data_IF_336468496415
#
_entry.id   IF_336468496415
#
_cell.length_a   1.000
_cell.length_b   1.000
_cell.length_c   1.000
_cell.angle_alpha   90.00
_cell.angle_beta   90.00
_cell.angle_gamma   90.00
#
_symmetry.space_group_name_H-M   'P 1'
#
loop_
_entity.id
_entity.type
_entity.pdbx_description
1 polymer ?
#
# COMPACT_ATOMS: atom_id res chain seq x y z
N UNK A 1 35.16 -9.33 -5.20
CA UNK A 1 35.43 -10.00 -6.36
C UNK A 1 35.91 -9.38 -7.98
N UNK A 2 36.08 -8.40 -7.62
CA UNK A 2 36.94 -7.45 -8.94
C UNK A 2 38.04 -7.73 -8.84
N UNK A 3 38.77 -7.71 -7.54
CA UNK A 3 40.29 -8.03 -6.80
C UNK A 3 40.25 -9.21 -7.37
N UNK A 4 39.60 -10.79 -7.21
CA UNK A 4 39.68 -11.48 -8.01
C UNK A 4 39.89 -11.60 -9.43
N UNK A 5 39.40 -10.97 -10.14
CA UNK A 5 39.46 -10.80 -11.71
C UNK A 5 37.92 -11.40 -11.86
N UNK A 6 36.79 -11.48 -11.50
CA UNK A 6 35.37 -11.93 -11.49
C UNK A 6 34.77 -10.45 -11.29
N UNK A 7 34.33 -10.50 -12.84
CA UNK A 7 33.33 -9.06 -12.95
C UNK A 7 31.76 -9.99 -13.20
N UNK A 8 30.96 -9.68 -11.97
CA UNK A 8 29.43 -9.64 -12.20
C UNK A 8 28.58 -8.57 -12.23
N UNK A 9 28.13 -8.91 -13.24
CA UNK A 9 26.47 -7.74 -13.42
C UNK A 9 26.39 -7.23 -12.28
N UNK A 10 26.04 -6.28 -12.11
CA UNK A 10 24.96 -6.09 -10.33
C UNK A 10 23.59 -5.31 -11.33
N UNK A 11 22.70 -5.95 -10.53
CA UNK A 11 21.18 -4.99 -10.74
C UNK A 11 20.66 -4.38 -9.51
N UNK A 12 20.23 -3.19 -9.46
CA UNK A 12 19.74 -2.40 -8.11
C UNK A 12 17.93 -2.41 -8.05
N UNK A 13 17.57 -3.16 -7.64
CA UNK A 13 16.10 -2.80 -7.62
C UNK A 13 15.36 -1.81 -6.62
N UNK A 14 15.52 -0.58 -6.47
CA UNK A 14 14.53 0.84 -5.78
C UNK A 14 13.36 0.55 -5.35
N UNK A 15 13.20 0.52 -3.81
CA UNK A 15 11.69 0.58 -3.03
C UNK A 15 11.38 1.33 -2.70
N UNK A 16 12.29 2.36 -2.20
CA UNK A 16 11.51 3.65 -1.67
C UNK A 16 12.51 4.31 -0.89
N UNK A 17 12.39 3.46 0.04
CA UNK A 17 13.39 3.87 1.76
C UNK A 17 14.55 3.79 1.83
N UNK A 18 15.06 3.57 0.55
CA UNK A 18 16.11 3.57 0.13
C UNK A 18 17.07 4.99 -0.12
N UNK A 19 15.80 5.69 -1.07
CA UNK A 19 15.83 7.04 -2.02
C UNK A 19 15.24 7.96 -0.87
N UNK A 20 14.14 7.49 -0.75
CA UNK A 20 13.46 8.74 0.37
C UNK A 20 13.86 9.44 1.26
N UNK A 21 13.96 8.24 2.10
CA UNK A 21 14.41 8.59 3.82
C UNK A 21 16.16 8.61 3.71
N UNK A 22 16.84 6.99 3.51
CA UNK A 22 17.95 7.02 3.67
C UNK A 22 19.00 7.48 2.74
N UNK A 23 18.61 7.30 1.51
CA UNK A 23 19.10 8.42 -0.09
C UNK A 23 19.08 10.12 0.18
N UNK A 24 18.55 10.26 0.68
CA UNK A 24 18.14 11.69 0.95
C UNK A 24 18.93 13.03 2.11
N UNK A 25 19.31 11.80 3.14
CA UNK A 25 20.08 12.24 3.85
C UNK A 25 21.76 12.28 3.52
N UNK A 26 22.31 13.39 3.61
CA UNK A 26 24.20 13.80 2.89
C UNK A 26 24.78 12.75 3.75
N UNK A 27 25.23 12.04 4.53
CA UNK A 27 26.13 11.17 4.54
C UNK A 27 25.70 10.08 3.87
N UNK A 28 25.16 9.41 3.27
CA UNK A 28 24.28 8.32 2.14
C UNK A 28 24.15 8.40 1.12
N UNK A 29 23.51 9.91 0.97
CA UNK A 29 23.14 10.38 -0.30
C UNK A 29 24.18 10.18 -1.77
N UNK A 30 25.76 10.31 -1.56
CA UNK A 30 26.83 9.58 -2.12
C UNK A 30 27.30 8.33 -2.81
N UNK A 31 26.77 7.46 -1.25
CA UNK A 31 26.66 6.14 -1.16
C UNK A 31 25.55 5.43 -2.24
N UNK A 32 24.69 5.81 -2.12
CA UNK A 32 23.29 5.53 -3.00
C UNK A 32 23.12 6.38 -4.19
N UNK A 33 23.52 6.73 -4.49
CA UNK A 33 24.35 7.21 -5.96
C UNK A 33 25.67 6.49 -6.76
N UNK A 34 26.14 6.32 -6.05
CA UNK A 34 27.49 5.67 -6.13
C UNK A 34 26.81 3.92 -6.66
N UNK A 35 26.14 3.52 -5.57
CA UNK A 35 25.48 1.78 -5.84
C UNK A 35 24.47 2.13 -7.05
N UNK A 36 23.78 3.06 -7.30
CA UNK A 36 23.00 3.17 -8.43
C UNK A 36 23.65 3.39 -9.76
N UNK A 37 24.78 4.42 -9.87
CA UNK A 37 25.65 4.37 -11.44
C UNK A 37 26.23 3.53 -11.28
N UNK A 38 26.95 2.39 -10.46
CA UNK A 38 27.87 1.03 -10.86
C UNK A 38 26.98 0.13 -11.01
N UNK A 39 25.44 0.21 -11.23
CA UNK A 39 24.71 -0.71 -12.03
C UNK A 39 24.99 -0.96 -13.03
N UNK A 40 24.35 -2.51 -13.53
CA UNK A 40 24.41 -2.47 -14.86
C UNK A 40 23.03 -2.13 -15.25
N UNK A 41 21.90 -2.27 -14.31
CA UNK A 41 20.37 -2.45 -14.72
C UNK A 41 20.44 -1.32 -13.31
N UNK A 42 19.64 -0.99 -13.47
CA UNK A 42 18.52 0.10 -12.21
C UNK A 42 16.93 -0.30 -12.81
N UNK A 43 16.15 -0.78 -11.58
CA UNK A 43 14.92 -1.10 -11.62
C UNK A 43 13.89 0.19 -10.52
N UNK A 44 12.94 0.55 -10.35
CA UNK A 44 12.38 1.35 -9.79
C UNK A 44 10.79 0.35 -9.39
N UNK A 45 10.29 0.53 -7.89
CA UNK A 45 8.93 -0.09 -8.36
C UNK A 45 7.26 0.96 -8.77
N UNK A 46 8.01 1.69 -8.53
CA UNK A 46 6.45 2.84 -9.31
C UNK A 46 7.11 3.56 -10.21
N UNK A 47 6.79 4.79 -11.28
CA UNK A 47 7.26 5.46 -12.01
C UNK A 47 7.58 7.10 -11.08
N UNK A 48 6.71 7.11 -10.01
CA UNK A 48 6.74 8.08 -9.28
C UNK A 48 8.11 7.53 -8.60
N UNK A 49 8.46 6.61 -8.00
CA UNK A 49 9.65 6.43 -7.55
C UNK A 49 11.22 6.42 -8.02
N UNK A 50 11.06 6.15 -9.48
CA UNK A 50 11.49 6.50 -10.36
C UNK A 50 12.10 8.19 -10.34
N UNK A 51 10.79 8.88 -11.10
CA UNK A 51 11.06 10.73 -10.86
C UNK A 51 11.75 11.15 -9.41
N UNK A 52 11.53 10.34 -8.54
CA UNK A 52 12.13 10.76 -7.21
C UNK A 52 13.10 10.79 -6.76
N UNK A 53 13.57 9.26 -7.83
CA UNK A 53 15.15 8.74 -8.01
C UNK A 53 16.00 9.77 -8.64
N UNK A 54 15.21 10.17 -10.09
CA UNK A 54 16.39 10.92 -10.63
C UNK A 54 16.11 12.54 -10.79
N UNK A 55 15.11 12.74 -9.51
CA UNK A 55 15.13 14.27 -9.08
C UNK A 55 16.03 14.59 -8.00
N UNK A 56 16.18 13.22 -7.09
CA UNK A 56 17.66 13.54 -6.16
C UNK A 56 18.75 13.74 -6.30
N UNK A 57 18.84 12.34 -7.09
CA UNK A 57 20.28 11.86 -7.23
C UNK A 57 20.55 12.22 -8.98
N UNK A 58 21.99 12.14 -9.20
CA UNK A 58 22.42 12.48 -10.84
C UNK A 58 22.68 10.99 -10.91
N UNK A 59 22.00 10.94 -11.66
CA UNK A 59 21.69 9.28 -12.08
C UNK A 59 22.23 9.33 -13.63
N UNK A 60 23.19 8.76 -13.88
CA UNK A 60 24.03 8.21 -15.46
C UNK A 60 23.12 7.24 -16.19
N UNK A 61 22.18 6.26 -15.92
CA UNK A 61 21.99 5.27 -16.19
C UNK A 61 20.31 5.24 -16.19
N UNK A 62 19.31 4.79 -17.10
CA UNK A 62 18.02 4.69 -17.05
C UNK A 62 17.50 3.84 -16.41
N UNK A 63 16.59 4.19 -15.52
CA UNK A 63 16.06 3.40 -14.44
C UNK A 63 14.53 2.75 -15.14
N UNK A 64 14.54 1.81 -14.92
CA UNK A 64 13.57 0.61 -15.66
C UNK A 64 12.28 0.63 -14.82
N UNK A 65 10.94 0.83 -15.14
CA UNK A 65 9.99 0.48 -14.02
C UNK A 65 9.35 -0.61 -14.03
N UNK A 66 9.69 -1.62 -12.68
CA UNK A 66 9.23 -3.18 -12.94
C UNK A 66 8.27 -2.98 -11.53
N UNK A 67 7.09 -2.99 -11.56
CA UNK A 67 6.43 -3.16 -10.24
C UNK A 67 6.32 -4.04 -9.78
N UNK A 68 6.01 -3.82 -7.64
CA UNK A 68 6.17 -4.92 -7.04
C UNK A 68 4.47 -5.58 -7.78
N UNK A 69 4.67 -6.87 -7.11
CA UNK A 69 3.19 -8.10 -7.16
C UNK A 69 3.19 -8.90 -6.62
N UNK A 70 1.67 -9.29 -6.94
CA UNK A 70 1.06 -10.21 -5.35
C UNK A 70 0.96 -11.64 -6.42
N UNK A 71 0.46 -12.72 -5.39
CA UNK A 71 0.66 -13.83 -5.72
C UNK A 71 -0.89 -14.12 -5.39
N UNK A 72 -1.73 -14.08 -6.27
CA UNK A 72 -3.19 -13.89 -6.83
C UNK A 72 -3.86 -15.71 -6.93
N UNK A 73 -2.99 -16.17 -6.53
CA UNK A 73 -3.37 -18.09 -5.92
C UNK A 73 -3.79 -18.06 -4.57
N UNK A 74 -3.52 -17.02 -4.16
CA UNK A 74 -3.24 -16.95 -2.47
C UNK A 74 -4.90 -16.46 -2.27
N UNK A 75 -5.54 -15.83 -2.74
CA UNK A 75 -6.87 -14.85 -2.96
C UNK A 75 -8.05 -16.49 -2.84
N UNK A 76 -7.51 -16.95 -3.77
CA UNK A 76 -8.27 -18.02 -4.30
C UNK A 76 -9.20 -19.15 -3.10
N UNK A 77 -8.06 -19.38 -1.89
CA UNK A 77 -8.05 -20.12 -1.00
C UNK A 77 -9.21 -19.65 -0.42
N UNK A 78 -10.30 -19.23 -0.79
CA UNK A 78 -11.68 -18.97 0.75
C UNK A 78 -12.02 -20.08 1.51
N UNK A 79 -11.48 -21.04 1.85
CA UNK A 79 -11.53 -21.83 2.66
C UNK A 79 -11.49 -21.77 4.28
N UNK A 80 -10.79 -20.35 4.57
CA UNK A 80 -10.17 -19.77 5.40
C UNK A 80 -10.78 -18.41 6.18
N UNK A 81 -11.98 -18.75 5.24
CA UNK A 81 -12.77 -17.00 5.63
C UNK A 81 -13.10 -17.34 6.87
N UNK A 82 -12.55 -16.21 7.99
CA UNK A 82 -12.99 -16.04 9.28
C UNK A 82 -14.64 -15.24 9.34
N UNK A 83 -15.77 -15.82 9.89
CA UNK A 83 -17.14 -15.65 9.75
C UNK A 83 -17.00 -14.11 9.85
N UNK A 84 -17.51 -13.09 8.91
CA UNK A 84 -17.28 -11.94 9.15
C UNK A 84 -17.77 -11.18 10.86
N UNK A 85 -19.34 -12.37 11.05
CA UNK A 85 -20.25 -12.31 11.99
C UNK A 85 -19.46 -12.70 13.75
N UNK A 86 -18.17 -13.06 13.35
CA UNK A 86 -17.24 -13.09 14.75
C UNK A 86 -16.96 -11.68 15.43
N UNK A 87 -16.68 -10.89 14.37
CA UNK A 87 -16.14 -9.62 14.55
C UNK A 87 -16.98 -8.34 14.28
N UNK A 88 -18.30 -8.40 13.00
CA UNK A 88 -19.15 -7.48 12.58
C UNK A 88 -20.47 -7.94 12.79
N UNK A 89 -21.62 -7.13 13.04
CA UNK A 89 -23.08 -7.64 12.84
C UNK A 89 -23.37 -7.60 11.23
N UNK A 90 -24.28 -8.59 10.77
CA UNK A 90 -24.70 -8.41 9.42
C UNK A 90 -24.78 -7.64 8.85
N UNK A 91 -25.39 -6.32 9.33
CA UNK A 91 -25.51 -4.79 8.40
C UNK A 91 -24.57 -4.13 8.60
N UNK A 92 -23.14 -4.41 9.49
CA UNK A 92 -22.26 -3.31 9.89
C UNK A 92 -20.89 -3.65 8.58
N UNK A 93 -20.36 -2.30 8.28
CA UNK A 93 -19.59 -2.31 7.45
C UNK A 93 -17.79 -2.29 8.12
N UNK A 94 -16.98 -3.16 7.42
CA UNK A 94 -15.63 -3.22 7.96
C UNK A 94 -15.05 -2.63 7.57
N UNK A 95 -14.21 -1.89 8.04
CA UNK A 95 -13.24 -1.09 7.65
C UNK A 95 -11.48 -1.48 7.91
N UNK A 96 -10.79 -1.28 6.80
CA UNK A 96 -9.78 -2.34 7.35
C UNK A 96 -8.66 -1.03 7.22
N UNK A 97 -7.02 -1.11 8.06
CA UNK A 97 -5.93 -0.49 8.13
C UNK A 97 -5.03 -1.46 7.93
N UNK A 98 -3.53 -1.72 7.23
CA UNK A 98 -2.77 -2.55 7.68
C UNK A 98 -0.97 -1.77 7.19
N UNK A 99 -0.52 -1.55 8.64
CA UNK A 99 1.04 -0.55 8.10
C UNK A 99 1.94 -1.40 9.39
N UNK A 100 3.32 -0.61 9.46
CA UNK A 100 4.09 -0.98 10.43
C UNK A 100 3.99 0.48 11.19
N UNK A 101 2.66 1.19 11.81
CA UNK A 101 2.29 2.36 12.73
C UNK A 101 3.08 3.23 13.00
N UNK A 102 3.77 3.79 11.63
CA UNK A 102 5.36 4.59 11.70
C UNK A 102 4.27 6.30 11.67
N UNK A 103 4.71 6.93 11.18
CA UNK A 103 4.30 8.67 11.05
C UNK A 103 3.91 9.14 9.83
N UNK A 104 4.87 8.21 9.30
CA UNK A 104 4.53 8.40 7.76
C UNK A 104 3.32 7.70 7.09
N UNK A 105 2.36 6.72 8.03
CA UNK A 105 1.47 6.20 7.63
C UNK A 105 -0.12 6.87 8.47
N UNK A 106 0.73 7.64 9.25
CA UNK A 106 -0.89 8.72 9.73
C UNK A 106 -1.62 7.97 10.05
N UNK A 107 -1.13 7.12 11.03
CA UNK A 107 -2.54 6.31 11.94
C UNK A 107 -3.55 7.43 12.32
N UNK A 108 -3.28 8.34 13.27
CA UNK A 108 -4.35 8.93 13.55
C UNK A 108 -5.28 10.09 12.63
N UNK A 109 -5.06 9.87 10.97
CA UNK A 109 -5.80 10.42 10.01
C UNK A 109 -6.76 8.96 9.44
N UNK A 110 -6.28 7.75 10.22
CA UNK A 110 -6.76 6.59 9.87
C UNK A 110 -8.37 7.05 10.74
N UNK A 111 -7.64 6.74 12.35
CA UNK A 111 -8.98 6.85 13.11
C UNK A 111 -9.94 8.72 12.89
N UNK A 112 -9.17 9.64 12.62
CA UNK A 112 -10.50 10.81 12.30
C UNK A 112 -11.73 10.70 10.98
N UNK A 113 -10.88 9.87 10.02
CA UNK A 113 -11.42 9.15 9.15
C UNK A 113 -12.75 8.67 9.21
N UNK A 114 -12.11 7.28 10.17
CA UNK A 114 -12.68 6.04 10.51
C UNK A 114 -14.38 6.97 11.18
N UNK A 115 -13.42 8.18 12.30
CA UNK A 115 -14.85 8.75 13.08
C UNK A 115 -15.95 8.89 12.61
N UNK A 116 -15.64 9.60 11.04
CA UNK A 116 -16.53 10.81 10.68
C UNK A 116 -17.61 9.66 9.75
N UNK A 117 -16.65 8.46 9.50
CA UNK A 117 -17.47 7.70 8.53
C UNK A 117 -18.66 6.70 9.82
N UNK A 118 -17.88 6.32 10.83
CA UNK A 118 -19.13 5.89 11.99
C UNK A 118 -20.14 6.87 12.13
N UNK A 119 -20.34 7.80 12.40
CA UNK A 119 -20.81 8.82 12.51
C UNK A 119 -22.49 8.98 11.55
N UNK A 120 -21.98 8.33 10.80
CA UNK A 120 -23.19 8.29 9.56
C UNK A 120 -23.67 6.57 9.05
N UNK A 121 -22.64 5.96 9.52
CA UNK A 121 -22.91 4.62 9.14
C UNK A 121 -22.37 3.71 9.86
N UNK A 122 -23.20 2.28 10.37
CA UNK A 122 -22.54 1.59 11.76
C UNK A 122 -21.19 0.85 10.79
N UNK A 123 -20.52 1.17 11.39
CA UNK A 123 -18.99 0.45 10.53
C UNK A 123 -17.84 0.21 12.00
N UNK A 124 -17.25 -1.25 11.61
CA UNK A 124 -16.03 -1.28 12.63
C UNK A 124 -15.02 -0.97 11.94
N UNK A 125 -13.38 -0.41 12.80
CA UNK A 125 -12.34 -0.42 12.17
C UNK A 125 -11.50 -1.51 12.09
N UNK A 126 -10.58 -2.34 11.70
CA UNK A 126 -9.55 -3.28 11.83
C UNK A 126 -8.13 -2.42 11.56
N UNK A 127 -7.70 -2.60 12.53
CA UNK A 127 -6.02 -2.30 12.42
C UNK A 127 -5.26 -3.36 12.52
N UNK A 128 -4.30 -3.32 11.31
CA UNK A 128 -3.63 -4.74 11.94
C UNK A 128 -1.97 -4.05 11.50
N UNK A 129 -1.21 -4.31 12.66
CA UNK A 129 0.53 -4.25 12.63
C UNK A 129 0.44 -3.53 13.94
N UNK A 130 1.73 -3.03 14.28
CA UNK A 130 2.49 -2.11 15.12
C UNK A 130 3.53 -1.64 15.07
N UNK A 131 3.96 -0.92 15.85
CA UNK A 131 4.91 0.10 15.42
C UNK A 131 4.57 1.21 16.65
N UNK A 132 5.61 2.64 16.43
CA UNK A 132 5.55 3.56 17.25
C UNK A 132 4.29 4.63 17.40
N UNK A 133 3.74 4.66 16.82
CA UNK A 133 2.07 5.12 16.82
C UNK A 133 0.95 4.60 17.56
N UNK A 134 1.14 3.12 17.78
CA UNK A 134 0.45 2.34 18.59
C UNK A 134 -0.53 2.92 19.80
N UNK A 135 0.48 3.27 20.62
CA UNK A 135 -0.01 4.21 21.80
C UNK A 135 -0.72 5.11 21.73
N UNK A 136 -0.12 5.94 20.84
CA UNK A 136 -1.09 7.44 20.49
C UNK A 136 -1.89 6.55 19.65
N UNK A 137 -2.31 6.35 19.12
CA UNK A 137 -3.69 5.50 18.34
C UNK A 137 -4.82 5.46 19.40
N UNK A 138 -4.35 4.06 20.48
CA UNK A 138 -5.22 3.80 21.15
C UNK A 138 -5.82 4.84 22.45
N UNK A 139 -4.90 5.73 22.37
CA UNK A 139 -5.03 6.92 23.26
C UNK A 139 -5.93 7.78 22.67
N UNK A 140 -6.04 8.22 20.83
CA UNK A 140 -6.86 8.87 20.31
C UNK A 140 -8.38 8.35 20.21
N UNK A 141 -8.48 7.00 20.03
CA UNK A 141 -9.20 6.20 20.08
C UNK A 141 -10.68 6.17 21.15
N UNK A 142 -9.68 6.26 22.20
CA UNK A 142 -10.68 7.08 23.91
C UNK A 142 -11.22 8.32 23.27
N UNK A 143 -10.34 9.99 22.88
CA UNK A 143 -10.64 10.75 22.94
C UNK A 143 -11.87 11.17 22.25
N UNK A 144 -11.90 10.11 20.83
CA UNK A 144 -12.76 10.50 20.07
C UNK A 144 -14.49 9.55 20.19
N UNK A 145 -14.12 8.90 21.06
CA UNK A 145 -15.06 7.98 22.05
C UNK A 145 -15.49 6.79 20.52
N UNK A 146 -14.26 6.19 19.69
CA UNK A 146 -14.75 4.64 19.21
C UNK A 146 -13.98 3.85 19.46
N UNK A 147 -13.65 3.75 20.59
CA UNK A 147 -12.79 2.49 21.76
C UNK A 147 -13.67 1.09 21.01
N UNK A 148 -15.03 1.20 21.29
CA UNK A 148 -15.83 0.06 21.16
C UNK A 148 -15.48 -0.52 19.82
N UNK A 149 -15.37 0.60 18.65
CA UNK A 149 -15.54 0.33 17.37
C UNK A 149 -14.07 -0.03 16.65
N UNK A 150 -13.11 -0.14 17.42
CA UNK A 150 -11.76 -0.30 16.63
C UNK A 150 -10.86 -1.45 17.58
N UNK A 151 -11.10 -2.16 16.51
CA UNK A 151 -9.85 -3.51 17.02
C UNK A 151 -8.64 -3.41 16.19
N UNK A 152 -7.64 -3.27 17.33
CA UNK A 152 -6.03 -3.42 16.86
C UNK A 152 -5.96 -4.99 17.11
N UNK A 153 -5.21 -5.60 15.92
CA UNK A 153 -4.77 -6.84 16.04
C UNK A 153 -3.21 -7.12 16.12
N UNK A 154 -2.84 -6.37 16.07
CA UNK A 154 -1.13 -6.05 15.98
C UNK A 154 -0.69 -6.68 14.81
N UNK A 155 0.61 -7.19 15.25
CA UNK A 155 1.26 -8.12 13.94
C UNK A 155 0.19 -9.51 13.53
N UNK A 156 -0.26 -9.71 12.74
CA UNK A 156 -1.11 -11.01 11.92
C UNK A 156 -0.36 -11.46 10.80
N UNK A 157 -0.10 -12.40 10.78
CA UNK A 157 -0.11 -13.77 9.79
C UNK A 157 -1.75 -13.78 8.80
N UNK A 158 -2.45 -13.46 9.68
CA UNK A 158 -3.50 -13.67 9.07
C UNK A 158 -4.34 -12.44 7.97
N UNK A 159 -3.30 -11.67 7.59
CA UNK A 159 -4.03 -10.36 6.70
C UNK A 159 -5.06 -11.19 5.76
N UNK A 160 -4.84 -12.57 5.18
CA UNK A 160 -5.83 -12.36 4.26
C UNK A 160 -7.29 -12.83 4.42
N UNK A 161 -7.26 -13.74 5.85
CA UNK A 161 -8.59 -13.28 6.42
C UNK A 161 -9.72 -12.76 6.47
N UNK A 162 -8.23 -11.07 7.08
CA UNK A 162 -8.74 -9.42 7.58
C UNK A 162 -9.63 -9.13 6.10
N UNK A 163 -8.92 -9.49 5.23
CA UNK A 163 -8.67 -8.68 3.87
C UNK A 163 -10.39 -9.19 3.26
N UNK A 164 -10.92 -10.63 3.39
CA UNK A 164 -11.31 -11.29 3.01
C UNK A 164 -12.92 -10.74 3.41
N UNK A 165 -13.18 -10.01 4.94
CA UNK A 165 -14.25 -9.17 5.02
C UNK A 165 -14.25 -8.19 5.42
N UNK A 166 -13.78 -7.62 4.56
CA UNK A 166 -13.42 -6.20 4.46
C UNK A 166 -14.10 -5.42 3.58
N UNK A 167 -14.98 -4.75 3.53
CA UNK A 167 -15.69 -4.10 3.18
C UNK A 167 -15.09 -2.67 2.25
N UNK A 168 -13.85 -1.71 2.90
CA UNK A 168 -13.29 -0.98 2.37
C UNK A 168 -11.83 -0.89 3.12
N UNK A 169 -10.57 -0.19 2.45
CA UNK A 169 -9.29 0.08 3.29
C UNK A 169 -9.18 1.50 2.98
N UNK A 170 -8.25 1.72 4.13
CA UNK A 170 -8.01 2.86 4.40
C UNK A 170 -6.58 3.36 4.82
N UNK A 171 -5.84 3.83 3.24
CA UNK A 171 -4.58 4.07 3.45
C UNK A 171 -4.18 5.72 3.37
N UNK A 172 -4.60 6.33 4.82
CA UNK A 172 -4.21 7.76 4.18
C UNK A 172 -2.60 8.27 4.55
N UNK A 173 -1.96 7.52 3.95
CA UNK A 173 0.11 7.66 4.31
C UNK A 173 0.39 9.08 3.38
N UNK A 174 1.62 9.25 4.23
CA UNK A 174 1.98 10.95 3.72
C UNK A 174 2.99 10.48 2.48
N UNK A 175 3.38 9.46 2.15
CA UNK A 175 4.42 8.99 1.54
C UNK A 175 3.92 7.39 1.31
N UNK A 176 4.19 6.85 -0.25
CA UNK A 176 4.64 5.76 -0.35
C UNK A 176 5.17 5.39 -1.63
N UNK A 177 5.98 4.45 -1.91
CA UNK A 177 6.51 4.02 -3.13
C UNK A 177 5.97 3.64 -4.22
N UNK A 178 4.83 2.54 -3.76
CA UNK A 178 4.01 2.11 -4.46
C UNK A 178 2.68 1.68 -3.88
N UNK A 179 2.17 1.22 -2.46
CA UNK A 179 0.75 0.88 -2.13
C UNK A 179 0.71 -0.47 -2.05
N UNK A 180 1.94 -1.74 -1.65
CA UNK A 180 1.86 -3.10 -1.86
C UNK A 180 0.56 -3.01 -0.92
N UNK A 181 0.31 -2.40 0.51
CA UNK A 181 -1.04 -2.83 1.19
C UNK A 181 -2.09 -2.73 0.78
N UNK A 182 -2.36 -1.73 -0.72
CA UNK A 182 -3.60 -1.28 -1.22
C UNK A 182 -3.98 -2.31 -2.22
N UNK A 183 -2.61 -2.40 -2.94
CA UNK A 183 -2.66 -3.37 -4.32
C UNK A 183 -3.79 -5.16 -3.65
N UNK A 184 -2.69 -5.65 -1.84
CA UNK A 184 -2.66 -6.35 -1.47
C UNK A 184 -5.06 -6.30 -1.19
N UNK A 185 -5.28 -5.60 -0.55
CA UNK A 185 -6.62 -5.22 -0.01
C UNK A 185 -7.53 -5.55 -1.41
N UNK A 186 -7.28 -4.52 -2.65
CA UNK A 186 -7.86 -4.71 -4.11
C UNK A 186 -7.88 -6.29 -4.95
N UNK A 187 -6.77 -7.30 -4.42
CA UNK A 187 -6.79 -8.64 -5.04
C UNK A 187 -7.88 -9.32 -3.71
N UNK A 188 -8.18 -9.27 -2.94
CA UNK A 188 -9.90 -9.30 -2.49
C UNK A 188 -11.16 -8.44 -2.47
N UNK A 189 -11.17 -8.20 -3.68
CA UNK A 189 -11.88 -7.00 -3.93
C UNK A 189 -12.04 -6.36 -3.08
N UNK A 190 -11.46 -5.62 -2.45
CA UNK A 190 -11.29 -4.50 -1.40
C UNK A 190 -11.39 -3.27 -1.97
N UNK A 191 -12.08 -2.24 -2.26
CA UNK A 191 -11.85 -0.80 -2.74
C UNK A 191 -10.78 -0.16 -1.84
N UNK A 192 -10.69 0.39 -2.48
CA UNK A 192 -8.91 1.46 -1.35
C UNK A 192 -9.82 3.39 -1.21
N UNK A 193 -9.23 3.67 -0.40
CA UNK A 193 -9.81 5.25 0.16
C UNK A 193 -8.00 5.44 0.25
N UNK A 194 -7.27 6.32 -0.39
CA UNK A 194 -6.32 6.73 -0.21
C UNK A 194 -5.65 7.95 -0.05
N UNK A 195 -4.34 8.46 0.11
CA UNK A 195 -4.41 9.87 -0.31
C UNK A 195 -3.10 9.35 -1.61
N UNK A 196 -3.47 10.39 -2.31
CA UNK A 196 -2.96 10.72 -3.89
C UNK A 196 -1.04 11.08 -3.75
N UNK A 197 -0.50 10.44 -3.03
CA UNK A 197 0.93 10.60 -3.05
C UNK A 197 1.83 9.14 -3.73
N UNK A 198 2.91 10.06 -4.10
CA UNK A 198 3.84 8.53 -4.62
C UNK A 198 3.38 7.82 -5.28
N UNK A 199 3.92 6.52 -5.45
CA UNK A 199 3.47 5.18 -6.57
C UNK A 199 1.95 5.04 -5.80
N UNK A 200 1.00 5.40 -5.29
CA UNK A 200 -0.44 5.46 -4.90
C UNK A 200 -1.10 5.30 -6.24
N UNK A 201 -0.98 5.99 -6.89
CA UNK A 201 -2.35 6.78 -8.15
C UNK A 201 -1.66 5.23 -9.01
N UNK A 202 -0.64 5.14 -9.02
CA UNK A 202 -0.35 3.88 -10.20
C UNK A 202 -1.23 2.68 -9.98
N UNK A 203 -1.54 2.56 -8.76
CA UNK A 203 -2.08 1.08 -7.97
C UNK A 203 -4.01 1.52 -7.93
N UNK A 204 -4.34 2.57 -7.10
CA UNK A 204 -5.33 3.07 -6.92
C UNK A 204 -5.58 4.09 -7.48
N UNK A 205 -6.96 3.92 -9.03
CA UNK A 205 -7.23 4.72 -9.61
C UNK A 205 -8.26 5.37 -9.38
N UNK A 206 -8.07 6.61 -9.04
CA UNK A 206 -9.21 7.71 -8.76
C UNK A 206 -10.84 7.33 -9.21
N UNK A 207 -12.02 7.18 -8.80
CA UNK A 207 -13.25 6.89 -9.65
C UNK A 207 -12.99 5.61 -9.86
N UNK A 208 -12.44 4.91 -9.85
CA UNK A 208 -12.57 3.26 -10.45
C UNK A 208 -12.57 2.30 -9.72
N UNK A 209 -10.90 2.12 -9.06
CA UNK A 209 -10.64 1.15 -7.74
C UNK A 209 -11.15 1.87 -6.49
N UNK A 210 -10.92 3.28 -5.94
CA UNK A 210 -10.99 3.59 -5.00
C UNK A 210 -10.99 4.86 -5.14
N UNK A 211 -10.83 5.72 -4.50
CA UNK A 211 -10.73 7.54 -4.25
C UNK A 211 -9.21 7.90 -3.87
N UNK A 212 -8.82 8.71 -4.04
CA UNK A 212 -7.72 9.26 -4.18
C UNK A 212 -7.73 10.80 -3.45
N UNK A 213 -7.01 11.34 -2.39
CA UNK A 213 -7.80 12.24 -1.88
C UNK A 213 -6.44 13.17 -1.35
N UNK A 214 -6.04 14.51 -1.51
CA UNK A 214 -4.70 15.17 -0.74
C UNK A 214 -4.52 14.47 0.39
N UNK A 215 -2.89 14.89 0.70
CA UNK A 215 -2.57 14.10 1.96
C UNK A 215 -3.07 14.78 3.04
N UNK A 216 -3.41 14.11 4.10
CA UNK A 216 -3.99 15.09 5.55
C UNK A 216 -5.80 15.41 5.15
N UNK A 217 -5.85 15.49 3.94
CA UNK A 217 -7.40 15.67 3.92
C UNK A 217 -8.84 14.84 4.16
N UNK A 218 -8.65 14.42 5.91
CA UNK A 218 -9.18 13.41 6.28
C UNK A 218 -10.92 14.06 6.10
N UNK A 219 -11.54 14.72 5.87
CA UNK A 219 -12.64 15.49 5.33
C UNK A 219 -12.98 14.54 4.28
N UNK A 220 -12.47 15.08 2.78
CA UNK A 220 -12.63 14.33 1.82
C UNK A 220 -12.65 13.27 1.28
N UNK A 221 -12.04 12.22 2.46
CA UNK A 221 -11.26 10.40 2.62
C UNK A 221 -13.05 9.91 3.05
N UNK A 222 -13.00 10.76 4.18
CA UNK A 222 -14.60 10.30 5.24
C UNK A 222 -15.60 10.23 3.60
N UNK A 223 -15.90 11.45 3.57
CA UNK A 223 -16.91 11.91 2.61
C UNK A 223 -16.88 10.60 1.35
N UNK A 224 -15.33 10.37 0.38
CA UNK A 224 -15.61 9.39 -0.33
C UNK A 224 -15.56 8.16 -0.24
N UNK A 225 -15.47 7.84 1.14
CA UNK A 225 -16.05 6.45 2.03
C UNK A 225 -17.50 6.76 2.18
N UNK A 226 -18.39 7.46 2.63
CA UNK A 226 -19.45 7.27 2.84
C UNK A 226 -20.15 7.07 2.04
N UNK A 227 -20.03 8.01 0.66
CA UNK A 227 -20.28 8.05 -0.65
C UNK A 227 -20.30 6.21 -1.17
N UNK A 228 -19.00 6.00 -1.08
CA UNK A 228 -19.24 4.61 -2.03
C UNK A 228 -19.72 3.31 -1.22
N UNK A 229 -20.02 3.57 0.65
CA UNK A 229 -20.75 2.46 0.97
C UNK A 229 -22.08 2.89 1.38
N UNK A 230 -22.59 3.96 0.98
CA UNK A 230 -24.07 4.34 1.09
C UNK A 230 -24.58 3.60 -0.19
N UNK A 231 -23.91 3.55 -1.52
CA UNK A 231 -24.38 3.03 -2.66
C UNK A 231 -23.62 1.71 -3.11
N UNK A 232 -24.83 0.94 -2.70
CA UNK A 232 -24.14 -1.24 -3.26
C UNK A 232 -23.89 -0.76 -4.66
N UNK A 233 -24.54 -0.16 -5.65
CA UNK A 233 -24.06 -0.54 -6.94
C UNK A 233 -22.41 0.07 -7.15
N UNK A 234 -22.53 1.35 -6.31
CA UNK A 234 -20.81 1.97 -6.80
C UNK A 234 -20.08 1.21 -5.60
N UNK A 235 -20.30 0.71 -4.79
CA UNK A 235 -19.39 -0.17 -4.05
C UNK A 235 -18.97 -1.26 -4.88
N UNK A 236 -20.24 -2.37 -5.38
CA UNK A 236 -19.78 -3.52 -6.35
C UNK A 236 -19.03 -3.21 -7.50
N UNK A 237 -19.13 -2.00 -7.78
CA UNK A 237 -18.38 -1.58 -8.78
C UNK A 237 -16.94 -1.43 -8.99
N UNK A 238 -16.36 -0.48 -7.68
CA UNK A 238 -15.44 -0.46 -6.97
C UNK A 238 -14.72 -1.36 -6.40
N UNK A 239 -15.46 -2.89 -5.67
CA UNK A 239 -15.18 -3.94 -6.07
C UNK A 239 -14.42 -4.95 -7.35
N UNK A 240 -15.20 -5.09 -8.18
CA UNK A 240 -14.65 -5.61 -9.02
C UNK A 240 -13.88 -4.61 -9.94
N UNK A 241 -13.92 -3.73 -10.14
CA UNK A 241 -12.89 -2.52 -10.52
C UNK A 241 -11.60 -2.84 -9.91
N UNK A 242 -11.32 -3.25 -8.54
CA UNK A 242 -10.18 -3.44 -7.73
C UNK A 242 -9.63 -4.67 -7.82
N UNK A 243 -10.36 -5.70 -8.00
CA UNK A 243 -9.84 -6.93 -8.59
C UNK A 243 -9.47 -6.92 -9.45
N UNK A 244 -10.08 -6.52 -10.83
CA UNK A 244 -9.42 -6.18 -12.33
C UNK A 244 -8.28 -5.40 -12.41
N UNK A 245 -7.97 -4.82 -11.56
CA UNK A 245 -6.56 -3.75 -11.72
C UNK A 245 -5.39 -4.73 -10.99
N UNK A 246 -5.82 -5.35 -9.47
CA UNK A 246 -5.01 -6.40 -8.94
C UNK A 246 -4.57 -7.29 -10.21
N UNK A 247 -5.27 -8.18 -10.65
CA UNK A 247 -4.46 -9.08 -11.99
C UNK A 247 -3.45 -8.39 -12.46
N UNK A 248 -3.38 -6.74 -12.79
CA UNK A 248 -2.06 -6.42 -13.84
C UNK A 248 -1.06 -6.92 -12.80
N UNK A 249 -1.03 -6.85 -11.29
CA UNK A 249 0.32 -6.84 -10.86
C UNK A 249 0.24 -9.05 -10.52
N UNK A 250 -0.54 -9.34 -10.85
CA UNK A 250 -0.01 -10.81 -10.82
C UNK A 250 1.45 -11.32 -11.22
N UNK A 251 1.76 -12.24 -10.56
CA UNK A 251 3.52 -12.50 -10.10
C UNK A 251 3.68 -13.37 -11.33
N UNK A 252 2.77 -13.62 -12.34
CA UNK A 252 3.28 -14.79 -13.21
C UNK A 252 3.04 -13.43 -14.40
N UNK A 253 2.39 -12.58 -14.48
CA UNK A 253 2.49 -11.56 -15.49
C UNK A 253 4.24 -10.38 -15.22
N UNK A 254 4.45 -10.09 -13.76
CA UNK A 254 5.51 -9.19 -13.31
C UNK A 254 7.11 -10.01 -13.19
N UNK A 255 6.95 -11.33 -12.37
CA UNK A 255 8.75 -11.77 -12.70
C UNK A 255 8.68 -12.07 -14.11
N UNK A 256 8.48 -12.65 -15.56
CA UNK A 256 8.76 -12.85 -16.44
C UNK A 256 10.18 -11.44 -16.52
N UNK A 257 9.22 -10.59 -16.39
CA UNK A 257 9.53 -9.34 -16.66
C UNK A 257 11.30 -8.65 -15.88
N UNK A 258 11.44 -9.89 -15.13
CA UNK A 258 12.39 -9.80 -14.20
C UNK A 258 13.42 -10.61 -14.58
N UNK A 259 13.09 -11.83 -14.75
CA UNK A 259 13.86 -12.66 -15.96
C UNK A 259 14.28 -12.22 -17.73
N UNK A 260 13.43 -11.90 -18.23
CA UNK A 260 13.94 -11.02 -18.98
C UNK A 260 14.85 -10.03 -18.92
N UNK A 261 14.97 -9.56 -17.97
CA UNK A 261 16.22 -8.22 -17.52
C UNK A 261 16.83 -8.91 -16.72
N UNK A 262 17.24 -10.26 -16.46
CA UNK A 262 18.34 -10.60 -15.81
C UNK A 262 19.09 -11.33 -17.02
N UNK A 263 18.73 -11.96 -17.66
CA UNK A 263 18.68 -12.51 -19.01
C UNK A 263 19.51 -11.68 -20.18
N UNK A 264 19.19 -11.05 -19.88
CA UNK A 264 19.82 -9.84 -20.96
C UNK A 264 21.07 -8.74 -20.43
N UNK A 265 21.27 -8.82 -18.62
CA UNK A 265 22.73 -8.94 -18.03
C UNK A 265 23.50 -10.11 -18.56
N UNK A 266 23.40 -10.86 -18.67
CA UNK A 266 24.37 -12.08 -18.94
C UNK A 266 24.61 -12.34 -20.05
N UNK A 267 23.87 -11.52 -20.96
CA UNK A 267 24.28 -11.61 -22.69
C UNK A 267 25.62 -10.86 -22.69
#
# INVERSE_FOLDING_TARGET
>A
LEDEGISLPMVTTLHGTDITLVGSHPFYKRAVQFSINNSEYVTAVSKSLKEDTERLFDVEKPINVIPNFIDLSKTNDTGKTIDKYLVASKDQFVITHISNFRPLKRIIDVLKVFEKIRNKLDAKLIMVGDGPERLNAELITKKLGISEKVIFLGNSSEIDKVLCMSDLFLLPSETESFGLAALEAMAFSVPVISSNTGGIPEVNIHGKSGFLSPVGDVESMANNAIQMLSDSRLHESFKSNAKAISNEFDIHKIVPKYEDLYQSVLK
#
